data_IF_157100191210
#
_entry.id   IF_157100191210
#
_cell.length_a   1.000
_cell.length_b   1.000
_cell.length_c   1.000
_cell.angle_alpha   90.00
_cell.angle_beta   90.00
_cell.angle_gamma   90.00
#
_symmetry.space_group_name_H-M   'P 1'
#
loop_
_entity.id
_entity.type
_entity.pdbx_description
1 polymer ?
#
# COMPACT_ATOMS: atom_id res chain seq x y z
N UNK A 1 -8.50 52.31 22.62
CA UNK A 1 -7.75 52.30 23.84
C UNK A 1 -8.63 51.13 24.72
N UNK A 2 -8.58 49.81 24.41
CA UNK A 2 -7.44 48.84 24.60
C UNK A 2 -8.57 47.94 23.90
N UNK A 3 -7.46 47.13 22.85
CA UNK A 3 -7.47 45.97 22.51
C UNK A 3 -7.52 44.39 23.70
N UNK A 4 -8.83 43.93 23.78
CA UNK A 4 -7.59 42.22 24.04
C UNK A 4 -8.48 40.84 23.58
N UNK A 5 -8.01 40.24 22.62
CA UNK A 5 -7.71 39.04 22.55
C UNK A 5 -8.96 38.07 22.65
N UNK A 6 -8.94 36.64 21.56
CA UNK A 6 -8.63 36.09 21.09
C UNK A 6 -10.06 34.65 21.59
N UNK A 7 -10.80 34.16 20.74
CA UNK A 7 -11.34 33.09 20.77
C UNK A 7 -12.13 32.85 19.68
N UNK A 8 -12.33 31.55 18.96
CA UNK A 8 -11.40 30.52 18.47
C UNK A 8 -11.70 30.07 17.08
N UNK A 9 -10.64 29.70 16.32
CA UNK A 9 -10.88 28.85 15.20
C UNK A 9 -11.98 28.26 14.28
N UNK A 10 -12.20 29.62 13.20
CA UNK A 10 -13.17 29.00 12.33
C UNK A 10 -12.48 28.79 11.11
N UNK A 11 -11.86 27.30 11.55
CA UNK A 11 -11.30 26.70 10.18
C UNK A 11 -12.37 25.75 8.95
N UNK A 12 -12.94 26.82 8.14
CA UNK A 12 -13.81 26.31 7.50
C UNK A 12 -14.25 25.32 7.92
N UNK A 13 -15.08 24.58 8.26
CA UNK A 13 -16.02 23.56 7.54
C UNK A 13 -16.76 23.40 6.54
N UNK A 14 -15.76 22.82 6.01
CA UNK A 14 -16.20 22.42 4.29
C UNK A 14 -15.58 21.39 3.88
N UNK A 15 -15.79 20.30 5.21
CA UNK A 15 -15.97 18.87 5.00
C UNK A 15 -16.52 18.32 4.03
N UNK A 16 -16.39 18.43 2.49
CA UNK A 16 -17.06 17.87 1.74
C UNK A 16 -17.68 16.60 1.71
N UNK A 17 -19.17 16.00 1.31
CA UNK A 17 -19.95 14.47 1.67
C UNK A 17 -19.03 13.82 0.56
N UNK A 18 -17.82 14.56 -0.02
CA UNK A 18 -17.86 13.85 -1.13
C UNK A 18 -16.41 13.12 -0.82
N UNK A 19 -15.71 14.31 -0.09
CA UNK A 19 -14.51 13.00 0.81
C UNK A 19 -14.89 12.42 1.89
N UNK A 20 -15.82 12.04 2.21
CA UNK A 20 -16.61 10.83 3.72
C UNK A 20 -16.81 9.95 2.54
N UNK A 21 -17.51 10.04 1.33
CA UNK A 21 -17.74 8.89 0.35
C UNK A 21 -16.17 8.48 0.10
N UNK A 22 -15.65 9.14 -0.48
CA UNK A 22 -14.18 8.43 -1.18
C UNK A 22 -13.68 7.75 0.07
N UNK A 23 -13.44 8.33 1.03
CA UNK A 23 -12.63 7.65 2.58
C UNK A 23 -13.62 6.20 2.69
N UNK A 24 -14.79 5.88 2.44
CA UNK A 24 -15.70 4.56 2.47
C UNK A 24 -15.33 3.69 1.54
N UNK A 25 -14.82 4.12 0.34
CA UNK A 25 -14.49 3.61 -0.64
C UNK A 25 -13.33 2.82 -0.62
N UNK A 26 -11.85 3.54 -0.06
CA UNK A 26 -10.81 2.49 0.77
C UNK A 26 -11.04 1.80 0.88
N UNK A 27 -11.93 1.85 2.01
CA UNK A 27 -11.71 0.68 2.88
C UNK A 27 -12.34 -0.95 2.49
N UNK A 28 -13.01 -0.58 1.34
CA UNK A 28 -13.41 -1.99 0.68
C UNK A 28 -12.10 -2.26 -0.03
N UNK A 29 -11.52 -2.91 0.76
CA UNK A 29 -9.93 -3.82 0.68
C UNK A 29 -9.65 -4.37 -0.67
N UNK A 30 -10.33 -4.91 -1.70
CA UNK A 30 -10.03 -4.72 -3.25
C UNK A 30 -9.92 -3.78 -3.73
N UNK A 31 -10.70 -2.89 -3.84
CA UNK A 31 -9.81 -1.53 -4.40
C UNK A 31 -8.93 -0.91 -4.27
N UNK A 32 -9.19 -0.53 -2.67
CA UNK A 32 -8.21 0.13 -2.08
C UNK A 32 -7.06 -0.33 -2.22
N UNK A 33 -6.47 -1.61 -2.05
CA UNK A 33 -5.57 -2.07 -2.09
C UNK A 33 -4.98 -2.56 -3.63
N UNK A 34 -6.13 -2.51 -4.61
CA UNK A 34 -5.45 -2.10 -6.23
C UNK A 34 -4.43 -0.69 -6.15
N UNK A 35 -5.12 -0.19 -6.10
CA UNK A 35 -4.74 1.42 -6.31
C UNK A 35 -3.27 1.78 -5.18
N UNK A 36 -3.47 1.03 -4.09
CA UNK A 36 -1.83 0.97 -3.51
C UNK A 36 -0.99 0.26 -3.93
N UNK A 37 -1.10 -0.97 -4.79
CA UNK A 37 -0.32 -2.01 -5.24
C UNK A 37 0.93 -0.81 -7.05
N UNK A 38 -0.51 -0.28 -7.48
CA UNK A 38 -0.16 0.73 -8.78
C UNK A 38 0.41 1.70 -8.34
N UNK A 39 0.43 2.54 -7.07
CA UNK A 39 1.21 3.59 -6.41
C UNK A 39 2.60 2.94 -6.11
N UNK A 40 2.50 1.84 -5.30
CA UNK A 40 3.40 1.16 -5.06
C UNK A 40 4.93 0.67 -5.68
N UNK A 41 3.95 0.39 -6.68
CA UNK A 41 5.10 -0.08 -8.25
C UNK A 41 6.03 1.89 -8.99
N UNK A 42 4.85 2.81 -8.51
CA UNK A 42 6.06 3.63 -8.99
C UNK A 42 7.55 4.08 -8.25
N UNK A 43 6.96 3.74 -6.88
CA UNK A 43 8.02 4.10 -6.00
C UNK A 43 9.37 2.81 -5.89
N UNK A 44 10.22 2.69 -6.53
CA UNK A 44 11.63 1.64 -6.28
C UNK A 44 11.75 1.27 -4.72
N UNK A 45 12.20 2.79 -4.25
CA UNK A 45 12.42 3.19 -2.48
C UNK A 45 11.61 2.05 -1.47
N UNK A 46 10.12 1.88 -2.25
CA UNK A 46 9.38 1.43 -1.39
C UNK A 46 9.40 -0.12 -0.90
N UNK A 47 9.31 -0.57 -1.85
CA UNK A 47 10.01 -2.31 -2.12
C UNK A 47 11.39 -2.90 -2.27
N UNK A 48 12.05 -1.97 -2.77
CA UNK A 48 13.63 -3.02 -3.17
C UNK A 48 14.45 -2.45 -1.71
N UNK A 49 14.80 -3.72 -1.59
CA UNK A 49 15.78 -4.85 -0.60
C UNK A 49 17.40 -4.37 -0.52
N UNK A 50 17.29 -2.99 -1.55
CA UNK A 50 18.82 -2.59 -1.40
C UNK A 50 19.09 -2.22 0.22
N UNK A 51 20.35 -2.35 0.76
CA UNK A 51 20.80 -1.16 1.89
C UNK A 51 20.51 -0.41 1.93
N UNK A 52 19.21 0.28 2.52
CA UNK A 52 19.52 1.89 2.15
C UNK A 52 20.82 2.72 3.06
N UNK A 53 20.75 3.40 2.16
CA UNK A 53 21.39 4.58 2.88
C UNK A 53 20.85 5.37 3.06
N UNK A 54 21.58 6.97 3.94
CA UNK A 54 20.24 7.86 4.46
C UNK A 54 19.67 8.31 3.58
N UNK A 55 20.16 8.46 2.12
CA UNK A 55 18.98 9.43 1.35
C UNK A 55 17.88 8.53 0.90
N UNK A 56 18.10 6.77 1.09
CA UNK A 56 17.20 6.04 0.44
C UNK A 56 16.04 5.79 1.99
N UNK A 57 16.47 6.12 2.88
CA UNK A 57 15.81 6.47 4.11
C UNK A 57 14.89 7.08 3.92
N UNK A 58 15.07 8.95 3.36
CA UNK A 58 14.58 9.93 3.41
C UNK A 58 13.16 9.83 2.47
N UNK A 59 14.02 9.51 0.93
CA UNK A 59 12.81 8.81 0.02
C UNK A 59 11.68 8.34 0.44
N UNK A 60 12.08 6.71 0.74
CA UNK A 60 11.13 5.83 1.30
C UNK A 60 9.97 6.43 2.52
N UNK A 61 10.51 7.26 3.14
CA UNK A 61 9.21 8.25 4.36
C UNK A 61 8.64 9.26 3.18
N UNK A 62 9.07 10.00 2.58
CA UNK A 62 8.58 10.70 1.01
C UNK A 62 7.41 10.10 0.61
N UNK A 63 8.04 8.83 -0.19
CA UNK A 63 7.15 8.08 -0.90
C UNK A 63 6.15 7.74 -0.43
N UNK A 64 6.37 7.32 1.04
CA UNK A 64 5.03 7.10 1.57
C UNK A 64 4.04 7.98 2.16
N UNK A 65 4.70 9.34 2.31
CA UNK A 65 3.54 10.06 2.38
C UNK A 65 2.79 11.29 1.55
N UNK A 66 4.29 10.76 -0.11
CA UNK A 66 2.50 10.90 -1.26
C UNK A 66 1.62 10.12 -1.72
N UNK A 67 2.22 8.52 -1.42
CA UNK A 67 0.75 7.42 -1.61
C UNK A 67 0.11 7.46 -0.44
N UNK A 68 0.20 8.63 0.77
CA UNK A 68 -1.16 8.09 1.54
C UNK A 68 -1.75 9.53 1.62
N UNK A 69 -0.84 10.39 0.89
CA UNK A 69 -2.00 11.73 0.32
C UNK A 69 -2.88 11.28 -1.04
N UNK A 70 -2.31 10.48 -1.48
CA UNK A 70 -3.24 9.90 -2.88
C UNK A 70 -4.15 9.18 -1.96
N UNK A 71 -4.18 8.28 -1.62
CA UNK A 71 -5.16 7.15 -0.78
C UNK A 71 -5.64 8.08 0.37
N UNK A 72 -5.73 9.25 0.58
CA UNK A 72 -6.36 9.94 1.51
C UNK A 72 -6.12 9.35 3.00
N UNK A 73 -4.96 8.65 3.06
CA UNK A 73 -4.64 7.94 4.41
C UNK A 73 -3.89 8.29 4.65
N UNK A 74 -3.24 7.80 6.59
CA UNK A 74 -1.76 7.70 7.09
C UNK A 74 -0.64 6.76 6.23
N UNK A 75 0.57 7.31 6.51
CA UNK A 75 1.93 6.65 5.50
C UNK A 75 1.78 5.22 6.62
N UNK A 76 1.60 5.70 7.88
CA UNK A 76 1.28 4.19 8.45
C UNK A 76 0.57 3.12 7.95
N UNK A 77 -0.79 3.66 7.57
CA UNK A 77 -2.10 2.60 7.58
C UNK A 77 -1.61 2.04 6.08
N UNK A 78 -1.14 2.75 5.14
CA UNK A 78 -0.66 2.68 3.66
C UNK A 78 0.31 1.34 4.27
N UNK A 79 2.10 1.31 4.59
CA UNK A 79 2.54 0.69 5.36
C UNK A 79 2.18 -0.54 5.31
N UNK A 80 1.17 -0.73 6.74
CA UNK A 80 0.49 -1.35 7.53
C UNK A 80 -0.23 -2.71 6.28
N UNK A 81 -1.12 -2.06 5.45
CA UNK A 81 -2.16 -2.64 4.31
C UNK A 81 -0.95 -2.84 3.46
N UNK A 82 0.42 -2.41 2.65
CA UNK A 82 1.07 -2.66 1.50
C UNK A 82 1.94 -4.35 2.41
N UNK A 83 2.53 -4.10 3.77
CA UNK A 83 2.84 -5.69 4.56
C UNK A 83 2.18 -6.28 4.10
N UNK A 84 0.73 -6.42 4.75
CA UNK A 84 -0.38 -7.31 4.96
C UNK A 84 -0.82 -8.19 3.42
N UNK A 85 -0.28 -7.32 2.65
CA UNK A 85 -0.86 -7.60 0.85
C UNK A 85 0.76 -8.45 0.05
N UNK A 86 1.83 -8.52 0.95
CA UNK A 86 3.26 -8.71 0.68
C UNK A 86 3.72 -9.89 1.37
N UNK A 87 2.73 -10.18 2.45
CA UNK A 87 2.47 -11.80 3.04
C UNK A 87 1.58 -12.31 2.60
N UNK A 88 0.30 -11.97 2.23
CA UNK A 88 -0.32 -13.03 1.41
C UNK A 88 -0.17 -13.11 -0.12
N UNK A 89 0.61 -12.28 -0.60
CA UNK A 89 1.21 -12.52 -1.82
C UNK A 89 2.54 -13.47 -1.63
N UNK A 90 3.15 -13.38 -0.37
CA UNK A 90 4.60 -14.67 -0.46
C UNK A 90 4.22 -16.12 -0.04
N UNK A 91 3.04 -15.87 0.68
CA UNK A 91 2.22 -17.44 1.27
C UNK A 91 1.21 -18.01 -0.37
N UNK A 92 0.60 -16.90 -1.49
CA UNK A 92 0.11 -17.37 -2.23
C UNK A 92 1.54 -18.18 -3.19
N UNK A 93 2.35 -17.04 -3.54
CA UNK A 93 3.69 -18.17 -4.00
C UNK A 93 3.79 -19.36 -3.57
N UNK A 94 4.04 -19.41 -2.16
CA UNK A 94 4.61 -21.03 -2.52
C UNK A 94 3.60 -21.73 -2.01
N UNK A 95 2.53 -21.50 -1.98
CA UNK A 95 1.21 -22.57 -2.16
C UNK A 95 1.17 -22.84 -3.29
N UNK A 96 0.60 -21.87 -4.52
CA UNK A 96 1.36 -21.96 -5.91
C UNK A 96 2.38 -23.33 -6.43
N UNK A 97 3.64 -22.50 -5.45
CA UNK A 97 4.66 -23.87 -6.19
C UNK A 97 4.45 -24.96 -5.73
N UNK A 98 3.99 -25.35 -4.29
CA UNK A 98 3.53 -26.65 -3.34
C UNK A 98 2.65 -27.32 -4.28
N UNK A 99 1.72 -26.78 -5.02
CA UNK A 99 0.60 -27.92 -6.29
C UNK A 99 1.34 -28.12 -7.67
N UNK A 100 2.15 -27.08 -7.74
CA UNK A 100 2.96 -27.53 -9.05
C UNK A 100 3.77 -28.56 -8.89
N UNK A 101 4.40 -29.04 -7.64
CA UNK A 101 5.36 -29.83 -7.11
C UNK A 101 4.13 -31.31 -6.76
N UNK A 102 3.15 -30.81 -6.50
CA UNK A 102 2.80 -32.25 -6.12
C UNK A 102 1.62 -33.06 -6.95
N UNK A 103 1.34 -31.78 -7.94
CA UNK A 103 -0.02 -32.72 -8.83
C UNK A 103 -1.18 -32.44 -8.67
N UNK A 104 -1.64 -32.27 -7.77
CA UNK A 104 -2.93 -31.92 -7.06
C UNK A 104 -3.13 -30.85 -7.95
N UNK A 105 -4.32 -31.20 -8.96
CA UNK A 105 -5.21 -30.14 -9.99
C UNK A 105 -5.74 -28.71 -9.21
N UNK A 106 -5.61 -27.81 -10.03
CA UNK A 106 -6.66 -26.32 -9.09
C UNK A 106 -8.02 -27.08 -9.04
N UNK A 107 -8.04 -27.36 -7.68
CA UNK A 107 -9.64 -27.80 -7.13
C UNK A 107 -9.82 -26.09 -6.05
N UNK A 108 -10.50 -25.54 -6.84
CA UNK A 108 -11.38 -24.38 -5.64
C UNK A 108 -10.56 -23.42 -5.05
N UNK A 109 -8.99 -23.01 -5.67
CA UNK A 109 -8.38 -21.95 -4.72
C UNK A 109 -9.33 -20.23 -5.48
N UNK A 110 -10.02 -19.49 -4.31
CA UNK A 110 -10.65 -18.38 -4.49
C UNK A 110 -8.87 -17.37 -5.00
N UNK A 111 -8.05 -17.62 -5.50
CA UNK A 111 -6.62 -16.95 -5.72
C UNK A 111 -6.75 -15.58 -5.62
N UNK A 112 -5.74 -15.12 -4.96
CA UNK A 112 -5.52 -13.63 -4.81
C UNK A 112 -5.16 -13.15 -5.93
N UNK A 113 -6.41 -11.93 -6.06
CA UNK A 113 -6.75 -11.14 -7.63
C UNK A 113 -5.82 -10.56 -7.94
N UNK A 114 -4.70 -9.76 -6.71
CA UNK A 114 -3.59 -9.08 -7.02
C UNK A 114 -2.48 -9.64 -6.94
N UNK A 115 -2.29 -11.09 -7.31
CA UNK A 115 -1.17 -11.88 -7.15
C UNK A 115 -0.52 -11.59 -8.91
N UNK A 116 -0.87 -11.27 -9.42
CA UNK A 116 -0.62 -11.58 -10.98
C UNK A 116 0.09 -10.00 -11.08
N UNK A 117 -0.72 -9.21 -10.33
CA UNK A 117 -0.17 -7.32 -10.66
C UNK A 117 1.07 -7.58 -9.63
N UNK A 118 1.03 -7.81 -8.56
CA UNK A 118 2.58 -7.70 -7.42
C UNK A 118 3.26 -8.60 -8.20
N UNK A 119 3.56 -9.83 -9.07
CA UNK A 119 4.67 -10.53 -9.74
C UNK A 119 4.99 -10.28 -10.52
N UNK A 120 4.63 -8.97 -11.39
CA UNK A 120 4.93 -8.08 -12.69
C UNK A 120 6.12 -8.15 -12.28
N UNK A 121 6.16 -6.55 -10.99
CA UNK A 121 7.38 -5.77 -10.50
C UNK A 121 8.38 -6.50 -9.73
N UNK A 122 7.29 -7.48 -8.53
CA UNK A 122 7.95 -7.83 -7.46
C UNK A 122 9.21 -8.87 -7.61
N UNK A 123 8.86 -9.61 -8.98
CA UNK A 123 9.80 -10.54 -9.34
C UNK A 123 11.26 -10.09 -10.12
N UNK A 124 11.19 -8.58 -10.40
CA UNK A 124 12.60 -8.18 -10.90
C UNK A 124 12.79 -7.56 -9.93
N UNK A 125 12.66 -7.22 -8.78
CA UNK A 125 13.46 -6.51 -7.63
C UNK A 125 13.61 -7.21 -6.73
N UNK A 126 12.80 -8.65 -5.90
CA UNK A 126 13.19 -9.67 -4.96
C UNK A 126 13.48 -9.97 -5.26
N UNK A 127 15.17 -10.22 -5.83
CA UNK A 127 16.05 -11.25 -5.84
C UNK A 127 16.11 -12.28 -4.57
N UNK A 128 16.37 -13.93 -5.49
CA UNK A 128 16.28 -14.84 -4.32
C UNK A 128 17.48 -14.45 -3.55
N UNK A 129 17.67 -14.38 -2.34
CA UNK A 129 18.89 -15.10 -1.18
C UNK A 129 19.12 -15.78 -1.83
N UNK A 130 20.61 -15.72 -2.01
CA UNK A 130 21.46 -16.88 -2.56
C UNK A 130 21.89 -17.45 -0.87
#
# INVERSE_FOLDING_TARGET
MEDDHIYGNKFSLCQDEIVLEIMNVNNENSVGDSLLTDLVRGYPYVYNKSPPNFKDSLMKENSWEEIAKILLDTATECQNRWIRLRERFSKERREIEAELKNGSGVANRQGFILYESMKKFLNSHVQRRK
#
